data_IF_867228288565
#
_entry.id   IF_867228288565
#
_cell.length_a   1.000
_cell.length_b   1.000
_cell.length_c   1.000
_cell.angle_alpha   90.00
_cell.angle_beta   90.00
_cell.angle_gamma   90.00
#
_symmetry.space_group_name_H-M   'P 1'
#
loop_
_entity.id
_entity.type
_entity.pdbx_description
1 polymer ?
#
# COMPACT_ATOMS: atom_id res chain seq x y z
N UNK A 1 22.62 -48.90 15.30
CA UNK A 1 21.66 -47.75 16.40
C UNK A 1 22.61 -47.14 16.79
N UNK A 2 23.26 -45.38 16.32
CA UNK A 2 24.27 -44.82 16.97
C UNK A 2 23.65 -43.75 17.24
N UNK A 3 24.15 -43.52 18.61
CA UNK A 3 23.80 -42.09 19.78
C UNK A 3 25.10 -41.10 19.07
N UNK A 4 24.38 -39.97 18.36
CA UNK A 4 24.42 -38.67 18.04
C UNK A 4 24.60 -37.90 19.44
N UNK A 5 26.15 -37.82 20.13
CA UNK A 5 25.99 -36.30 20.74
C UNK A 5 25.85 -34.86 20.41
N UNK A 6 25.44 -33.52 20.91
CA UNK A 6 25.52 -32.30 20.66
C UNK A 6 26.99 -32.19 21.08
N UNK A 7 27.65 -31.84 20.48
CA UNK A 7 28.82 -30.87 20.69
C UNK A 7 28.40 -29.07 20.42
N UNK A 8 28.79 -28.55 21.45
CA UNK A 8 29.01 -27.52 21.19
C UNK A 8 30.15 -26.28 20.72
N UNK A 9 30.34 -26.41 19.69
CA UNK A 9 31.48 -24.79 18.85
C UNK A 9 31.69 -23.58 20.01
N UNK A 10 33.02 -24.30 20.85
CA UNK A 10 33.48 -22.70 21.63
C UNK A 10 34.72 -22.24 20.46
N UNK A 11 34.26 -21.17 20.94
CA UNK A 11 35.28 -19.45 20.62
C UNK A 11 37.03 -20.09 20.68
N UNK A 12 37.42 -20.37 19.26
CA UNK A 12 38.72 -20.68 19.33
C UNK A 12 39.02 -20.24 17.81
N UNK A 13 38.60 -20.47 16.90
CA UNK A 13 38.77 -20.59 15.32
C UNK A 13 39.00 -19.43 14.95
N UNK A 14 39.07 -18.43 15.04
CA UNK A 14 39.10 -17.28 14.08
C UNK A 14 40.82 -16.76 14.35
N UNK A 15 42.05 -17.37 13.77
CA UNK A 15 43.15 -16.86 12.86
C UNK A 15 43.67 -17.84 11.71
N UNK A 16 43.58 -16.87 10.87
CA UNK A 16 44.49 -16.92 9.12
C UNK A 16 42.99 -17.73 8.27
N UNK A 17 42.13 -16.68 7.95
CA UNK A 17 41.80 -16.40 6.44
C UNK A 17 43.09 -15.94 5.43
N UNK A 18 43.68 -16.24 4.92
CA UNK A 18 44.76 -15.31 4.06
C UNK A 18 43.68 -14.01 2.87
N UNK A 19 43.98 -13.29 2.81
CA UNK A 19 43.49 -12.34 2.30
C UNK A 19 44.17 -12.31 0.44
N UNK A 20 42.83 -13.09 -0.57
CA UNK A 20 43.31 -13.51 -1.48
C UNK A 20 42.84 -12.25 -2.92
N UNK A 21 43.69 -11.81 -3.33
CA UNK A 21 43.29 -10.75 -4.10
C UNK A 21 42.98 -10.97 -5.51
N UNK A 22 42.26 -12.42 -5.90
CA UNK A 22 41.26 -12.41 -6.66
C UNK A 22 39.76 -12.55 -6.81
N UNK A 23 39.27 -12.44 -5.20
CA UNK A 23 38.19 -11.90 -5.00
C UNK A 23 37.52 -10.44 -5.10
N UNK A 24 39.06 -9.50 -5.05
CA UNK A 24 39.45 -7.98 -4.75
C UNK A 24 38.77 -7.65 -6.75
N UNK A 25 39.01 -8.40 -7.65
CA UNK A 25 39.32 -8.32 -9.06
C UNK A 25 38.06 -8.99 -9.27
N UNK A 26 37.09 -9.96 -8.78
CA UNK A 26 35.91 -10.10 -9.32
C UNK A 26 34.57 -9.40 -8.52
N UNK A 27 34.94 -8.19 -7.29
CA UNK A 27 34.22 -7.66 -6.87
C UNK A 27 33.86 -6.13 -7.68
N UNK A 28 35.35 -5.73 -8.51
CA UNK A 28 35.42 -4.87 -8.86
C UNK A 28 34.81 -5.24 -11.11
N UNK A 29 35.04 -6.38 -11.28
CA UNK A 29 34.18 -6.66 -12.61
C UNK A 29 32.81 -6.63 -12.14
N UNK A 30 32.01 -7.69 -11.03
CA UNK A 30 30.67 -7.13 -10.54
C UNK A 30 30.36 -5.58 -10.49
N UNK A 31 31.08 -4.94 -9.83
CA UNK A 31 30.81 -3.35 -9.83
C UNK A 31 30.89 -3.08 -11.07
N UNK A 32 30.93 -3.38 -11.95
CA UNK A 32 31.02 -2.67 -13.35
C UNK A 32 30.04 -3.37 -14.43
N UNK A 33 29.70 -4.64 -14.24
CA UNK A 33 27.95 -5.12 -14.65
C UNK A 33 27.12 -4.58 -13.90
N UNK A 34 27.18 -4.02 -12.62
CA UNK A 34 26.12 -3.48 -11.82
C UNK A 34 25.91 -1.81 -11.99
N UNK A 35 26.80 -1.41 -13.54
CA UNK A 35 26.83 -0.19 -14.22
C UNK A 35 25.27 0.17 -14.75
N UNK A 36 24.97 -1.35 -14.93
CA UNK A 36 23.42 -1.42 -16.18
C UNK A 36 21.52 -0.70 -14.98
N UNK A 37 22.54 0.18 -13.91
CA UNK A 37 21.73 0.65 -12.82
C UNK A 37 20.85 1.99 -14.02
N UNK A 38 19.80 1.48 -14.30
CA UNK A 38 18.57 2.82 -14.43
C UNK A 38 18.34 3.52 -13.10
N UNK A 39 19.00 4.79 -12.78
CA UNK A 39 18.56 5.59 -11.32
C UNK A 39 17.50 5.58 -11.21
N UNK A 40 17.40 5.49 -10.04
CA UNK A 40 15.58 5.20 -9.42
C UNK A 40 14.80 5.99 -10.17
N UNK A 41 15.35 7.57 -10.58
CA UNK A 41 14.34 8.50 -11.11
C UNK A 41 14.06 8.15 -12.83
N UNK A 42 15.04 7.38 -13.28
CA UNK A 42 14.74 6.63 -14.48
C UNK A 42 13.57 5.50 -14.84
N UNK A 43 13.58 5.09 -13.68
CA UNK A 43 12.82 3.99 -13.08
C UNK A 43 11.31 4.28 -13.03
N UNK A 44 11.22 5.60 -12.04
CA UNK A 44 10.09 5.96 -12.22
C UNK A 44 9.63 6.82 -12.95
N UNK A 45 10.30 7.16 -14.08
CA UNK A 45 9.63 7.93 -15.32
C UNK A 45 9.11 6.87 -16.32
N UNK A 46 10.01 5.56 -16.48
CA UNK A 46 9.32 4.91 -17.26
C UNK A 46 8.06 3.94 -16.53
N UNK A 47 7.89 3.91 -15.07
CA UNK A 47 6.94 3.73 -14.80
C UNK A 47 5.45 4.38 -14.39
N UNK A 48 6.08 6.08 -14.91
CA UNK A 48 5.16 6.76 -15.02
C UNK A 48 4.27 7.11 -15.95
N UNK A 49 5.42 7.01 -17.32
CA UNK A 49 5.02 6.35 -18.63
C UNK A 49 4.19 5.54 -18.84
N UNK A 50 4.65 4.38 -18.72
CA UNK A 50 3.83 3.26 -18.80
C UNK A 50 2.52 3.20 -18.13
N UNK A 51 2.41 3.80 -16.89
CA UNK A 51 1.20 3.90 -15.53
C UNK A 51 0.32 5.24 -16.60
N UNK A 52 0.78 6.07 -17.56
CA UNK A 52 -0.51 7.10 -18.04
C UNK A 52 -0.55 6.49 -19.18
N UNK A 53 -0.08 6.15 -20.32
CA UNK A 53 -0.34 5.33 -21.43
C UNK A 53 -1.53 3.69 -20.92
N UNK A 54 -1.23 2.98 -19.99
CA UNK A 54 -2.28 2.16 -19.38
C UNK A 54 -3.54 3.20 -19.15
N UNK A 55 -4.02 4.20 -18.16
CA UNK A 55 -4.73 4.76 -18.00
C UNK A 55 -5.54 5.31 -19.15
N UNK A 56 -4.94 5.35 -20.32
CA UNK A 56 -5.32 6.27 -21.36
C UNK A 56 -6.30 4.18 -22.48
N UNK A 57 -5.76 3.27 -22.13
CA UNK A 57 -5.66 1.97 -23.24
C UNK A 57 -7.09 1.74 -22.65
N UNK A 58 -7.02 1.52 -20.52
CA UNK A 58 -7.95 0.93 -20.03
C UNK A 58 -9.73 1.82 -20.10
N UNK A 59 -10.19 1.56 -21.18
CA UNK A 59 -11.49 2.57 -21.14
C UNK A 59 -12.61 1.57 -20.38
N UNK A 60 -12.69 0.11 -20.03
CA UNK A 60 -13.46 -0.59 -19.83
C UNK A 60 -14.21 0.01 -18.31
N UNK A 61 -15.44 -0.38 -18.12
CA UNK A 61 -15.92 -0.14 -16.96
C UNK A 61 -15.58 -2.14 -15.86
N UNK A 62 -15.41 -2.14 -14.68
CA UNK A 62 -15.30 -2.90 -14.09
C UNK A 62 -16.45 -3.54 -12.85
N UNK A 63 -15.99 -2.06 -11.82
CA UNK A 63 -16.94 -1.89 -10.45
C UNK A 63 -17.23 -0.47 -10.42
N UNK A 64 -19.05 -0.66 -9.85
CA UNK A 64 -19.07 0.05 -9.68
C UNK A 64 -18.22 1.62 -8.59
N UNK A 65 -17.86 1.01 -7.49
CA UNK A 65 -16.90 1.65 -6.54
C UNK A 65 -15.73 2.60 -7.61
N UNK A 66 -15.39 2.21 -8.86
CA UNK A 66 -14.49 3.02 -9.17
C UNK A 66 -15.78 4.39 -9.76
N UNK A 67 -16.43 4.69 -9.33
CA UNK A 67 -17.45 5.76 -9.69
C UNK A 67 -18.14 6.14 -8.38
N UNK A 68 -18.91 5.71 -7.56
CA UNK A 68 -20.03 5.76 -6.10
C UNK A 68 -19.03 5.74 -5.41
N UNK A 69 -18.29 5.19 -5.14
CA UNK A 69 -16.83 5.51 -3.74
C UNK A 69 -16.14 6.33 -4.10
N UNK A 70 -15.80 7.06 -5.26
CA UNK A 70 -14.87 7.89 -5.47
C UNK A 70 -15.21 8.76 -6.07
N UNK A 71 -15.75 8.97 -7.44
CA UNK A 71 -15.33 10.15 -8.31
C UNK A 71 -16.82 10.72 -7.93
N UNK A 72 -18.58 10.63 -8.39
CA UNK A 72 -19.31 10.91 -7.54
C UNK A 72 -19.44 11.69 -6.07
N UNK A 73 -18.64 10.83 -5.43
CA UNK A 73 -18.59 11.89 -4.35
C UNK A 73 -17.97 13.21 -4.13
N UNK A 74 -16.55 12.82 -4.54
CA UNK A 74 -15.84 13.90 -5.00
C UNK A 74 -16.19 15.04 -5.98
N UNK A 75 -17.24 14.55 -6.60
CA UNK A 75 -17.81 15.55 -7.66
C UNK A 75 -18.97 16.48 -6.95
N UNK A 76 -19.47 15.64 -6.00
CA UNK A 76 -20.26 16.26 -4.98
C UNK A 76 -19.73 17.50 -4.42
N UNK A 77 -18.70 17.06 -3.83
CA UNK A 77 -18.00 17.85 -2.99
C UNK A 77 -17.53 19.38 -3.58
N UNK A 78 -17.44 19.38 -4.38
CA UNK A 78 -17.18 20.43 -5.34
C UNK A 78 -17.89 21.15 -5.76
N UNK A 79 -18.88 20.59 -6.80
CA UNK A 79 -19.99 20.91 -7.33
C UNK A 79 -21.54 21.30 -6.65
N UNK A 80 -21.46 20.88 -5.69
CA UNK A 80 -22.25 20.62 -5.05
C UNK A 80 -23.76 19.85 -5.44
N UNK A 81 -23.67 19.24 -6.51
CA UNK A 81 -24.43 18.22 -7.41
C UNK A 81 -24.26 16.76 -7.24
N UNK A 82 -24.76 15.92 -7.24
CA UNK A 82 -24.87 14.70 -7.48
C UNK A 82 -25.27 13.81 -6.80
N UNK A 83 -25.09 12.36 -6.37
CA UNK A 83 -25.77 11.62 -5.78
C UNK A 83 -24.86 10.76 -4.72
N UNK A 84 -25.40 10.58 -3.63
CA UNK A 84 -24.49 9.71 -2.52
C UNK A 84 -25.24 8.31 -2.27
N UNK A 85 -24.20 7.28 -2.32
CA UNK A 85 -24.77 5.80 -1.95
C UNK A 85 -25.66 5.69 -0.51
N UNK A 86 -26.47 5.08 -0.18
CA UNK A 86 -26.79 4.62 1.13
C UNK A 86 -25.10 4.43 2.23
N UNK A 87 -23.82 4.23 1.30
CA UNK A 87 -23.32 4.13 2.74
C UNK A 87 -22.87 4.90 3.05
N UNK A 88 -22.94 6.34 2.51
CA UNK A 88 -22.60 7.40 2.90
C UNK A 88 -23.13 7.95 3.96
N UNK A 89 -24.52 8.35 3.71
CA UNK A 89 -25.73 8.34 4.27
C UNK A 89 -25.70 7.39 5.96
N UNK A 90 -25.31 6.79 5.65
CA UNK A 90 -24.98 5.77 7.35
C UNK A 90 -23.77 6.16 7.65
N UNK A 91 -22.91 6.92 7.31
CA UNK A 91 -21.34 7.08 7.99
C UNK A 91 -20.41 5.88 7.84
N UNK A 92 -19.98 5.22 6.82
CA UNK A 92 -19.89 3.55 6.56
C UNK A 92 -18.45 3.90 5.85
N UNK A 93 -18.38 4.87 4.72
CA UNK A 93 -17.14 5.25 4.52
C UNK A 93 -16.38 6.43 4.71
N UNK A 94 -15.13 6.66 4.83
CA UNK A 94 -14.66 7.74 5.07
C UNK A 94 -14.20 8.47 3.89
N UNK A 95 -14.62 9.57 4.39
CA UNK A 95 -13.94 10.75 2.82
C UNK A 95 -12.73 11.14 2.49
N UNK A 96 -11.91 10.45 3.40
CA UNK A 96 -10.14 10.54 3.14
C UNK A 96 -9.56 10.19 1.75
N UNK A 97 -10.16 8.75 0.81
CA UNK A 97 -10.05 8.79 -0.44
C UNK A 97 -10.97 9.47 -1.65
N UNK A 98 -12.31 9.90 -1.65
CA UNK A 98 -12.53 10.93 -2.54
C UNK A 98 -11.95 12.43 -2.24
N UNK A 99 -11.08 12.99 -0.66
CA UNK A 99 -10.82 13.81 -0.89
C UNK A 99 -9.62 14.31 -1.92
N UNK A 100 -8.76 13.22 -2.30
CA UNK A 100 -7.96 13.90 -2.95
C UNK A 100 -8.06 14.05 -5.07
N UNK A 101 -9.32 13.25 -5.41
CA UNK A 101 -10.19 13.41 -6.38
C UNK A 101 -10.88 14.75 -6.15
N UNK A 102 -11.26 15.39 -5.14
CA UNK A 102 -12.35 16.50 -5.10
C UNK A 102 -11.34 17.45 -4.41
N UNK A 103 -9.74 17.63 -4.67
CA UNK A 103 -8.95 18.20 -4.38
C UNK A 103 -8.49 18.49 -5.88
N UNK A 104 -8.28 17.76 -6.81
CA UNK A 104 -7.98 17.57 -8.38
C UNK A 104 -9.13 18.42 -9.40
N UNK A 105 -10.47 18.26 -8.70
CA UNK A 105 -11.21 19.10 -9.45
C UNK A 105 -11.74 20.15 -9.17
N UNK A 106 -11.22 20.26 -7.85
CA UNK A 106 -11.34 21.77 -7.55
C UNK A 106 -10.16 22.44 -7.99
N UNK A 107 -9.20 22.27 -8.11
CA UNK A 107 -8.49 22.70 -8.97
C UNK A 107 -8.39 22.73 -10.67
N UNK A 108 -8.95 21.62 -11.14
CA UNK A 108 -9.49 21.75 -12.49
C UNK A 108 -10.57 23.15 -12.84
N UNK A 109 -11.61 22.87 -12.00
CA UNK A 109 -12.65 23.79 -11.70
C UNK A 109 -11.90 25.44 -11.57
N UNK A 110 -11.04 25.94 -11.07
CA UNK A 110 -10.43 26.54 -10.61
C UNK A 110 -9.63 27.26 -11.96
N UNK A 111 -9.29 26.12 -12.80
CA UNK A 111 -8.78 26.37 -14.14
C UNK A 111 -9.60 26.35 -15.61
N UNK A 112 -10.90 26.39 -15.37
CA UNK A 112 -11.88 26.07 -16.52
C UNK A 112 -11.73 24.67 -17.11
N UNK A 113 -11.29 23.52 -16.37
CA UNK A 113 -11.12 22.81 -17.65
C UNK A 113 -12.18 21.69 -16.95
N UNK A 114 -13.08 22.21 -16.33
CA UNK A 114 -14.57 21.42 -16.22
C UNK A 114 -15.47 20.43 -17.28
N UNK A 115 -14.54 19.96 -18.28
CA UNK A 115 -15.48 19.37 -19.52
C UNK A 115 -15.57 18.18 -19.45
N UNK A 116 -16.79 17.53 -19.40
CA UNK A 116 -17.06 15.83 -19.11
C UNK A 116 -15.58 14.99 -19.84
N UNK A 117 -14.58 14.87 -20.63
CA UNK A 117 -13.59 14.33 -21.25
C UNK A 117 -12.25 14.90 -19.78
N UNK A 118 -12.05 15.38 -19.46
CA UNK A 118 -11.12 15.94 -18.45
C UNK A 118 -11.62 15.69 -17.19
N UNK A 119 -13.12 15.23 -16.72
CA UNK A 119 -13.81 14.88 -15.27
C UNK A 119 -13.33 13.63 -15.46
N UNK A 120 -13.93 13.05 -16.61
CA UNK A 120 -13.27 11.04 -16.57
C UNK A 120 -11.88 10.74 -16.41
N UNK A 121 -10.98 11.65 -17.45
CA UNK A 121 -9.66 11.10 -17.49
C UNK A 121 -8.65 11.43 -16.50
N UNK A 122 -8.44 12.95 -15.91
CA UNK A 122 -7.94 13.07 -15.06
C UNK A 122 -8.01 12.59 -13.95
N UNK A 123 -9.06 11.61 -13.45
CA UNK A 123 -8.78 10.96 -11.96
C UNK A 123 -8.05 9.91 -12.11
N UNK A 124 -8.29 9.25 -13.28
CA UNK A 124 -7.41 8.07 -13.88
C UNK A 124 -5.72 8.35 -14.31
N UNK A 125 -5.75 9.66 -14.40
CA UNK A 125 -4.37 9.76 -14.63
C UNK A 125 -3.48 9.51 -13.64
N UNK A 126 -4.31 10.60 -12.42
CA UNK A 126 -3.90 11.03 -11.45
C UNK A 126 -3.62 9.44 -10.06
N UNK A 127 -4.39 8.85 -10.62
CA UNK A 127 -4.38 7.41 -9.95
C UNK A 127 -2.90 6.64 -10.29
N UNK A 128 -2.44 7.00 -11.91
CA UNK A 128 -1.53 5.99 -12.42
C UNK A 128 -0.40 6.84 -12.14
N UNK A 129 -0.40 7.85 -11.47
CA UNK A 129 0.53 8.59 -11.02
C UNK A 129 1.21 8.17 -9.75
N UNK A 130 0.10 7.72 -8.74
CA UNK A 130 0.35 7.03 -7.21
C UNK A 130 0.75 5.35 -7.56
N UNK A 131 0.35 4.79 -8.64
CA UNK A 131 0.25 3.52 -9.30
C UNK A 131 1.77 3.19 -9.80
N UNK A 132 2.48 4.32 -10.04
CA UNK A 132 3.80 4.18 -10.80
C UNK A 132 4.55 4.39 -9.56
N UNK A 133 4.16 5.30 -8.50
CA UNK A 133 5.06 5.43 -7.33
C UNK A 133 5.02 3.87 -6.73
N UNK A 134 3.84 2.97 -6.14
CA UNK A 134 3.69 1.62 -6.39
C UNK A 134 4.37 1.13 -6.93
N UNK A 135 4.73 0.94 -8.04
CA UNK A 135 5.60 -0.01 -8.94
C UNK A 135 6.85 0.16 -8.76
N UNK A 136 7.48 1.10 -8.37
CA UNK A 136 8.73 1.78 -7.88
C UNK A 136 9.44 1.16 -6.61
N UNK A 137 8.33 1.16 -5.69
CA UNK A 137 8.81 0.62 -4.50
C UNK A 137 8.26 -1.15 -5.08
N UNK A 138 7.19 -1.60 -5.54
CA UNK A 138 7.21 -3.51 -5.89
C UNK A 138 8.47 -3.76 -6.00
N UNK A 139 9.49 -2.72 -7.18
CA UNK A 139 10.45 -3.26 -7.78
C UNK A 139 11.60 -3.03 -6.85
N UNK A 140 11.50 -2.03 -5.98
CA UNK A 140 12.42 -2.10 -4.59
C UNK A 140 12.18 -2.83 -3.76
N UNK A 141 11.04 -3.43 -3.33
CA UNK A 141 11.00 -4.57 -2.21
C UNK A 141 11.17 -6.04 -3.39
N UNK A 142 10.51 -6.32 -4.40
CA UNK A 142 11.46 -7.54 -4.84
C UNK A 142 12.79 -7.86 -4.98
N UNK A 143 13.56 -6.20 -5.54
CA UNK A 143 14.85 -6.77 -5.76
C UNK A 143 16.03 -6.72 -4.25
N UNK A 144 15.14 -6.12 -2.80
CA UNK A 144 15.58 -6.42 -1.72
C UNK A 144 15.23 -7.95 -0.98
N UNK A 145 14.05 -8.43 -1.29
CA UNK A 145 13.73 -10.03 -0.70
C UNK A 145 14.65 -10.65 -2.14
N UNK A 146 14.44 -10.85 -3.29
CA UNK A 146 14.73 -11.63 -4.34
C UNK A 146 15.91 -11.63 -4.78
N UNK A 147 16.23 -10.28 -5.35
CA UNK A 147 17.35 -9.63 -6.40
C UNK A 147 16.59 -9.20 -7.29
N UNK A 148 17.70 -8.84 -8.13
CA UNK A 148 17.66 -8.46 -9.73
C UNK A 148 16.75 -8.97 -10.68
N UNK A 149 16.89 -10.59 -10.61
CA UNK A 149 16.11 -10.75 -11.70
C UNK A 149 14.62 -11.17 -11.53
N UNK A 150 13.88 -11.31 -10.51
CA UNK A 150 13.04 -11.48 -9.50
C UNK A 150 12.02 -10.36 -9.93
N UNK A 151 13.19 -9.25 -9.49
CA UNK A 151 12.37 -7.67 -9.87
C UNK A 151 12.06 -7.44 -11.05
N UNK A 152 12.68 -7.98 -11.98
CA UNK A 152 12.13 -7.23 -13.28
C UNK A 152 10.68 -8.34 -14.04
N UNK A 153 10.48 -9.40 -13.15
CA UNK A 153 9.03 -9.62 -13.71
C UNK A 153 7.82 -9.10 -12.64
N UNK A 154 8.58 -8.64 -11.80
CA UNK A 154 7.19 -8.25 -10.52
C UNK A 154 6.45 -7.15 -10.87
N UNK A 155 6.83 -6.44 -11.99
CA UNK A 155 5.49 -5.58 -12.72
C UNK A 155 4.52 -6.01 -13.80
N UNK A 156 5.30 -7.38 -14.11
CA UNK A 156 3.97 -8.09 -15.35
C UNK A 156 2.97 -8.81 -14.69
N UNK A 157 2.26 -8.41 -13.38
CA UNK A 157 1.06 -8.70 -13.20
C UNK A 157 -0.33 -8.35 -14.25
N UNK A 158 -0.68 -8.89 -14.59
CA UNK A 158 -1.70 -8.29 -15.91
C UNK A 158 -3.00 -7.81 -15.07
N UNK A 159 -2.87 -8.56 -13.67
CA UNK A 159 -4.36 -7.85 -13.15
C UNK A 159 -3.78 -6.65 -12.24
N UNK A 160 -2.46 -6.32 -11.73
CA UNK A 160 -2.44 -4.81 -11.82
C UNK A 160 -1.94 -3.82 -12.73
N UNK A 161 -1.71 -4.56 -14.03
CA UNK A 161 -1.82 -3.76 -15.44
C UNK A 161 -3.47 -3.06 -15.21
N UNK A 162 -4.34 -4.18 -14.87
CA UNK A 162 -5.87 -4.29 -15.30
C UNK A 162 -6.51 -2.98 -13.51
N UNK A 163 -6.36 -3.37 -13.29
CA UNK A 163 -6.89 -2.78 -12.00
C UNK A 163 -6.34 -1.42 -11.06
N UNK A 164 -4.82 -1.15 -10.90
CA UNK A 164 -4.61 -0.45 -10.02
C UNK A 164 -4.52 1.08 -10.81
N UNK A 165 -4.77 1.45 -11.90
CA UNK A 165 -5.12 2.82 -12.66
C UNK A 165 -6.61 2.96 -12.76
N UNK A 166 -7.10 1.85 -11.98
CA UNK A 166 -8.52 2.15 -11.63
C UNK A 166 -8.80 3.13 -10.42
N UNK A 167 -9.58 3.97 -10.23
CA UNK A 167 -10.06 4.84 -8.87
C UNK A 167 -10.70 4.02 -8.19
N UNK A 168 -9.91 3.15 -7.60
CA UNK A 168 -10.48 2.06 -6.23
C UNK A 168 -9.15 2.82 -5.18
N UNK A 169 -10.42 1.82 -4.04
CA UNK A 169 -9.85 2.80 -2.65
C UNK A 169 -8.30 1.39 -2.49
N UNK A 170 -8.83 -0.05 -3.09
CA UNK A 170 -7.78 -0.74 -2.78
C UNK A 170 -6.53 -0.69 -3.67
N UNK A 171 -6.58 -0.16 -4.69
CA UNK A 171 -5.23 0.31 -5.74
C UNK A 171 -4.68 1.12 -4.48
N UNK A 172 -4.96 2.27 -4.06
CA UNK A 172 -4.24 3.35 -2.81
C UNK A 172 -3.48 2.09 -1.93
N UNK A 173 -4.37 1.49 -1.17
CA UNK A 173 -4.26 0.71 -0.19
C UNK A 173 -2.94 -0.15 -0.44
N UNK A 174 -3.09 -0.62 -1.77
CA UNK A 174 -1.93 -1.86 -2.45
C UNK A 174 -0.78 -0.79 -2.80
N UNK A 175 -0.82 0.37 -3.02
CA UNK A 175 0.32 1.14 -2.98
C UNK A 175 1.30 1.74 -1.99
N UNK A 176 0.04 2.24 -0.72
CA UNK A 176 0.57 1.70 0.43
C UNK A 176 1.36 0.70 1.16
N UNK A 177 0.55 -0.50 1.18
CA UNK A 177 0.65 -1.69 2.02
C UNK A 177 2.48 -2.03 1.05
N UNK A 178 2.60 -2.10 -0.01
CA UNK A 178 3.81 -2.51 -0.43
C UNK A 178 4.99 -0.91 -0.38
N UNK A 179 4.89 -0.45 0.02
CA UNK A 179 5.63 1.08 0.27
C UNK A 179 5.96 0.74 1.74
N UNK A 180 5.10 0.82 2.85
CA UNK A 180 4.86 -0.29 3.88
C UNK A 180 5.71 -0.93 4.09
N UNK A 181 5.62 -1.97 3.44
CA UNK A 181 6.28 -3.49 3.05
C UNK A 181 7.49 -3.17 3.06
N UNK A 182 8.36 -2.47 2.39
CA UNK A 182 9.32 -1.93 1.79
C UNK A 182 10.19 -1.36 2.86
N UNK A 183 9.61 -0.06 3.46
CA UNK A 183 10.40 0.65 4.76
C UNK A 183 10.60 -0.42 5.77
N UNK A 184 9.37 -0.96 6.48
CA UNK A 184 9.47 -2.47 7.65
C UNK A 184 10.44 -3.35 6.97
N UNK A 185 10.54 -3.73 5.78
CA UNK A 185 11.88 -5.12 5.78
C UNK A 185 13.12 -4.19 6.16
N UNK A 186 13.40 -3.05 5.42
CA UNK A 186 14.59 -2.37 5.72
C UNK A 186 14.96 -1.63 6.87
N UNK A 187 13.41 -1.47 7.98
CA UNK A 187 14.00 -1.59 8.91
C UNK A 187 14.13 -3.27 9.58
N UNK A 188 14.04 -4.44 9.51
CA UNK A 188 14.09 -5.73 9.58
C UNK A 188 15.37 -5.73 9.45
N UNK A 189 16.74 -5.15 8.62
CA UNK A 189 17.73 -5.46 8.94
C UNK A 189 18.16 -5.97 7.01
N UNK A 190 17.32 -6.40 6.53
CA UNK A 190 17.86 -6.56 4.90
C UNK A 190 18.62 -5.66 4.36
N UNK A 191 18.65 -4.13 4.84
CA UNK A 191 19.90 -3.19 4.19
C UNK A 191 20.98 -2.90 5.85
N UNK A 192 22.10 -2.81 5.30
CA UNK A 192 23.31 -2.49 6.31
C UNK A 192 22.83 -1.16 7.20
N UNK A 193 22.40 -0.44 6.36
CA UNK A 193 21.78 0.81 7.08
C UNK A 193 20.67 0.96 7.21
N UNK A 194 19.91 0.08 8.62
CA UNK A 194 18.91 0.56 9.22
C UNK A 194 18.79 1.39 9.92
N UNK A 195 17.88 3.10 8.92
CA UNK A 195 17.62 4.04 9.79
C UNK A 195 16.30 4.04 10.71
N UNK A 196 16.31 4.31 12.04
CA UNK A 196 15.32 4.17 12.63
C UNK A 196 14.05 4.99 11.80
N UNK A 197 14.36 6.09 10.97
CA UNK A 197 13.48 6.77 10.14
C UNK A 197 12.27 6.26 9.25
N UNK A 198 12.59 4.71 8.61
CA UNK A 198 12.49 3.90 7.93
C UNK A 198 11.44 3.00 8.44
N UNK A 199 11.41 2.79 9.65
CA UNK A 199 10.29 2.24 11.01
C UNK A 199 8.78 3.34 10.76
N UNK A 200 9.15 4.72 11.46
CA UNK A 200 8.11 5.69 11.43
C UNK A 200 7.72 5.52 10.50
N UNK A 201 8.52 5.74 9.40
CA UNK A 201 7.65 5.69 7.76
C UNK A 201 6.76 4.36 7.57
N UNK A 202 7.18 3.50 8.07
CA UNK A 202 6.66 2.00 7.67
C UNK A 202 5.27 2.27 8.63
N UNK A 203 5.25 2.64 9.62
CA UNK A 203 4.42 2.58 10.80
C UNK A 203 3.22 4.10 10.39
N UNK A 204 3.30 4.44 10.07
CA UNK A 204 2.77 6.21 8.98
C UNK A 204 2.09 5.27 8.08
N UNK A 205 2.85 4.37 6.72
CA UNK A 205 1.84 4.10 5.44
C UNK A 205 1.38 3.15 6.11
N UNK A 206 1.22 2.48 7.30
CA UNK A 206 0.16 1.36 7.63
C UNK A 206 -0.51 1.80 8.44
N UNK A 207 -0.86 3.06 9.28
CA UNK A 207 -2.06 3.97 9.58
C UNK A 207 -2.45 4.44 8.57
N UNK A 208 -2.10 4.95 7.42
CA UNK A 208 -2.73 5.31 6.28
C UNK A 208 -3.51 4.65 5.45
N UNK A 209 -3.05 3.22 5.30
CA UNK A 209 -3.45 2.36 4.79
C UNK A 209 -4.74 1.95 5.43
N UNK A 210 -4.58 1.98 6.70
CA UNK A 210 -5.68 1.38 7.59
C UNK A 210 -7.06 2.57 7.56
N UNK A 211 -6.55 3.80 7.60
CA UNK A 211 -7.61 4.62 7.59
C UNK A 211 -8.29 4.75 6.00
N UNK A 212 -7.92 4.81 4.97
CA UNK A 212 -8.59 4.76 3.72
C UNK A 212 -9.38 3.35 3.74
N UNK A 213 -8.79 2.09 4.18
CA UNK A 213 -9.55 0.93 4.42
C UNK A 213 -9.06 0.05 6.02
N UNK A 214 -9.88 0.14 6.93
CA UNK A 214 -10.09 -0.34 7.81
C UNK A 214 -9.59 -1.98 7.58
N UNK A 215 -9.81 -2.44 6.62
CA UNK A 215 -9.31 -3.94 6.27
C UNK A 215 -7.95 -4.38 6.52
N UNK A 216 -7.36 -3.09 6.10
CA UNK A 216 -5.90 -3.17 6.08
C UNK A 216 -5.10 -3.76 7.09
N UNK A 217 -5.92 -3.32 8.17
CA UNK A 217 -5.82 -3.99 9.53
C UNK A 217 -5.23 -5.13 9.81
N UNK A 218 -5.21 -5.65 8.89
CA UNK A 218 -5.90 -7.51 9.28
C UNK A 218 -4.39 -7.46 8.55
N UNK A 219 -3.69 -6.99 7.45
CA UNK A 219 -2.52 -7.64 7.52
C UNK A 219 -1.47 -6.49 8.55
N UNK A 220 -1.49 -5.35 8.46
CA UNK A 220 -0.40 -4.87 9.56
C UNK A 220 -0.44 -5.36 11.13
N UNK A 221 -1.75 -6.07 11.49
CA UNK A 221 -1.56 -6.61 12.90
C UNK A 221 -0.80 -7.59 12.76
N UNK A 222 -0.35 -8.50 11.66
CA UNK A 222 0.29 -9.50 11.59
C UNK A 222 1.08 -9.18 11.43
N UNK A 223 1.45 -8.50 10.82
CA UNK A 223 3.10 -8.13 10.23
C UNK A 223 3.65 -7.37 11.43
N UNK A 224 2.75 -6.40 12.28
CA UNK A 224 3.33 -5.86 13.80
C UNK A 224 3.51 -6.35 14.80
N UNK A 225 2.13 -8.32 14.70
CA UNK A 225 2.08 -8.52 16.18
C UNK A 225 4.03 -9.81 15.68
N UNK A 226 4.01 -10.40 14.34
CA UNK A 226 5.20 -11.05 14.48
C UNK A 226 6.59 -10.24 14.99
N UNK A 227 6.62 -8.88 14.55
CA UNK A 227 7.66 -8.04 14.84
C UNK A 227 7.78 -7.61 16.35
N UNK A 228 6.60 -7.60 17.04
CA UNK A 228 6.32 -7.67 17.93
C UNK A 228 6.78 -8.98 19.31
N UNK A 229 6.65 -9.88 18.86
CA UNK A 229 7.36 -11.42 19.09
C UNK A 229 8.71 -11.10 19.42
N UNK A 230 9.70 -10.47 18.65
CA UNK A 230 10.73 -10.87 18.98
C UNK A 230 11.58 -9.48 19.24
N UNK A 231 10.77 -8.32 19.35
CA UNK A 231 11.40 -7.43 20.40
C UNK A 231 11.33 -7.86 21.39
N UNK A 232 12.67 -7.26 22.31
CA UNK A 232 12.49 -7.44 23.58
C UNK A 232 12.23 -6.05 24.67
N UNK A 233 12.14 -4.83 23.81
CA UNK A 233 11.01 -3.50 24.11
C UNK A 233 10.29 -3.23 23.69
N UNK A 234 8.88 -4.23 23.95
CA UNK A 234 8.05 -4.08 23.06
C UNK A 234 6.93 -2.99 23.99
N UNK A 235 6.65 -2.85 25.00
CA UNK A 235 5.99 -1.62 25.70
C UNK A 235 6.52 -0.36 24.96
N UNK A 236 8.32 -0.15 25.00
CA UNK A 236 8.13 1.22 24.47
C UNK A 236 8.28 1.21 23.10
N UNK A 237 8.25 0.30 22.18
CA UNK A 237 8.12 0.50 20.90
C UNK A 237 6.64 1.06 20.49
N UNK A 238 5.66 0.11 21.51
CA UNK A 238 4.11 0.29 21.23
C UNK A 238 3.70 2.01 21.27
N UNK A 239 4.21 2.21 23.11
CA UNK A 239 3.68 3.25 23.58
C UNK A 239 4.33 5.10 22.42
N UNK A 240 5.84 4.47 22.41
CA UNK A 240 6.51 5.79 21.89
C UNK A 240 6.12 5.73 20.11
N UNK A 241 6.00 4.89 19.46
CA UNK A 241 5.91 4.88 18.03
C UNK A 241 4.75 4.45 17.32
N UNK A 242 4.53 3.33 17.90
CA UNK A 242 2.56 3.04 17.48
C UNK A 242 1.75 3.97 17.62
N UNK A 243 1.45 4.20 19.42
CA UNK A 243 0.25 4.61 19.48
C UNK A 243 0.28 6.38 19.25
N UNK A 244 1.57 7.08 18.89
CA UNK A 244 1.29 8.35 18.77
C UNK A 244 0.71 8.57 17.12
N UNK A 245 1.74 7.59 16.37
CA UNK A 245 1.41 7.60 14.78
C UNK A 245 -0.07 7.09 14.63
N UNK A 246 -0.95 6.17 15.17
CA UNK A 246 -2.25 5.69 15.02
C UNK A 246 -2.75 6.40 15.70
N UNK A 247 -2.80 6.98 16.85
CA UNK A 247 -3.51 8.43 16.91
C UNK A 247 -3.32 9.27 16.41
N UNK A 248 -2.49 9.85 15.83
CA UNK A 248 -2.59 11.05 15.07
C UNK A 248 -3.10 11.02 13.65
N UNK A 249 -3.39 9.62 12.96
CA UNK A 249 -3.92 9.52 11.79
C UNK A 249 -5.51 9.24 11.76
N UNK A 250 -5.62 8.80 13.13
CA UNK A 250 -6.83 8.00 13.46
C UNK A 250 -7.87 9.89 13.79
N UNK A 251 -6.89 10.48 14.70
CA UNK A 251 -7.53 11.89 14.89
C UNK A 251 -8.04 13.09 13.86
N UNK A 252 -6.67 12.55 12.53
CA UNK A 252 -6.93 13.21 11.52
C UNK A 252 -8.12 12.89 10.31
N UNK A 253 -8.33 11.93 10.57
CA UNK A 253 -9.40 10.82 9.77
C UNK A 253 -11.01 10.98 10.55
N UNK A 254 -11.14 11.20 11.97
CA UNK A 254 -12.35 11.58 12.53
C UNK A 254 -12.60 13.07 11.97
N UNK A 255 -11.79 14.22 12.67
CA UNK A 255 -11.58 15.54 12.00
C UNK A 255 -12.18 15.60 11.14
N UNK A 256 -11.44 15.12 9.81
CA UNK A 256 -11.76 15.40 8.30
C UNK A 256 -13.53 14.62 8.07
N UNK A 257 -13.66 13.48 8.58
CA UNK A 257 -14.96 12.65 8.23
C UNK A 257 -16.44 13.42 9.14
N UNK A 258 -16.04 14.31 10.69
CA UNK A 258 -16.89 14.79 11.28
C UNK A 258 -17.04 16.63 10.41
N UNK A 259 -15.89 17.01 9.86
CA UNK A 259 -16.37 18.09 9.05
C UNK A 259 -17.20 17.64 7.57
N UNK A 260 -16.80 16.61 7.54
CA UNK A 260 -17.29 16.61 6.33
C UNK A 260 -19.07 16.03 6.61
N UNK A 261 -19.15 15.16 7.49
CA UNK A 261 -20.63 14.55 7.89
C UNK A 261 -21.47 15.82 8.47
N UNK A 262 -20.49 16.80 8.93
CA UNK A 262 -21.34 17.95 9.89
C UNK A 262 -21.76 17.16 11.10
N UNK A 263 -21.46 15.99 11.54
CA UNK A 263 -21.81 15.37 12.62
C UNK A 263 -20.68 14.24 13.68
N UNK A 264 -20.64 14.29 14.69
CA UNK A 264 -19.10 13.68 14.92
C UNK A 264 -19.54 12.24 14.55
N UNK A 265 -18.61 11.52 13.68
CA UNK A 265 -19.09 10.30 12.90
C UNK A 265 -17.45 9.13 13.17
N UNK A 266 -17.76 8.21 13.71
CA UNK A 266 -16.59 7.52 14.11
C UNK A 266 -16.59 5.79 13.05
N UNK A 267 -16.46 6.61 11.59
CA UNK A 267 -16.73 5.96 10.14
C UNK A 267 -15.56 4.76 10.47
N UNK A 268 -14.89 3.91 10.96
CA UNK A 268 -14.03 2.81 11.45
C UNK A 268 -14.95 1.79 12.06
N UNK A 269 -15.51 2.67 12.96
CA UNK A 269 -16.39 1.94 14.18
C UNK A 269 -17.85 1.30 13.42
N UNK A 270 -18.29 2.22 12.76
CA UNK A 270 -20.09 2.22 12.14
C UNK A 270 -18.96 0.83 10.72
N UNK A 271 -18.25 1.07 10.20
CA UNK A 271 -17.76 0.36 9.13
C UNK A 271 -17.24 -1.18 10.09
N UNK A 272 -17.36 -1.30 11.26
CA UNK A 272 -16.62 -2.68 11.86
C UNK A 272 -18.55 -3.27 12.55
N UNK A 273 -19.24 -2.46 12.73
CA UNK A 273 -20.70 -2.88 13.41
C UNK A 273 -21.53 -2.81 11.92
N UNK A 274 -21.15 -2.69 11.36
CA UNK A 274 -22.11 -3.00 9.71
C UNK A 274 -21.22 -4.20 9.45
N UNK A 275 -19.80 -4.34 9.07
CA UNK A 275 -19.40 -5.77 8.52
C UNK A 275 -19.72 -6.44 9.15
N UNK A 276 -19.45 -7.04 10.77
CA UNK A 276 -19.23 -8.06 11.72
C UNK A 276 -20.56 -8.19 12.53
N UNK A 277 -21.10 -6.92 13.07
CA UNK A 277 -22.27 -7.08 13.93
C UNK A 277 -23.46 -6.97 13.08
N UNK A 278 -23.68 -6.65 12.21
CA UNK A 278 -25.03 -6.22 11.32
C UNK A 278 -25.16 -7.50 10.13
N UNK A 279 -26.09 -8.07 10.04
CA UNK A 279 -26.32 -9.47 8.57
C UNK A 279 -26.11 -8.21 7.70
N UNK A 280 -25.58 -7.52 7.18
CA UNK A 280 -25.51 -6.24 5.96
C UNK A 280 -24.58 -6.96 5.37
N UNK A 281 -23.44 -7.62 5.66
CA UNK A 281 -22.49 -8.44 4.85
C UNK A 281 -23.61 -9.82 4.32
N UNK A 282 -24.26 -10.35 4.78
CA UNK A 282 -24.80 -11.46 4.28
C UNK A 282 -25.59 -11.03 2.37
N UNK A 283 -26.15 -10.03 2.54
CA UNK A 283 -26.51 -9.40 1.43
C UNK A 283 -25.66 -9.47 0.36
N UNK A 284 -24.57 -9.47 0.44
CA UNK A 284 -23.03 -9.57 -0.50
C UNK A 284 -23.05 -11.44 -0.77
N UNK A 285 -23.44 -12.33 -0.31
CA UNK A 285 -23.36 -13.62 -0.38
C UNK A 285 -22.49 -13.69 0.86
N UNK A 286 -22.96 -15.58 1.45
CA UNK A 286 -22.27 -16.10 2.15
C UNK A 286 -21.82 -17.12 1.02
N UNK A 287 -21.00 -17.34 1.59
CA UNK A 287 -19.93 -18.52 0.64
C UNK A 287 -19.95 -19.59 1.76
N UNK A 288 -20.03 -20.96 1.63
CA UNK A 288 -19.24 -22.13 1.88
C UNK A 288 -18.01 -22.14 2.72
N UNK A 289 -17.25 -22.31 3.71
CA UNK A 289 -16.25 -22.14 4.12
C UNK A 289 -15.15 -22.70 2.91
N UNK A 290 -15.36 -23.89 2.64
CA UNK A 290 -14.39 -24.39 1.64
C UNK A 290 -14.82 -23.57 -0.02
N UNK A 291 -15.87 -22.73 -0.29
CA UNK A 291 -15.97 -22.08 -1.71
C UNK A 291 -14.46 -21.89 -2.54
N UNK A 292 -13.52 -21.68 -1.86
CA UNK A 292 -12.39 -21.08 -2.32
C UNK A 292 -11.47 -22.31 -2.67
N UNK A 293 -11.68 -23.80 -2.23
CA UNK A 293 -11.27 -25.36 -2.76
C UNK A 293 -12.25 -25.67 -3.15
N UNK A 294 -13.59 -25.49 -3.40
CA UNK A 294 -14.32 -26.33 -4.55
C UNK A 294 -14.88 -25.52 -5.35
N UNK A 295 -15.02 -24.43 -5.33
CA UNK A 295 -16.18 -23.70 -6.53
C UNK A 295 -15.35 -22.44 -6.60
N UNK A 296 -13.57 -21.88 -6.32
CA UNK A 296 -13.03 -21.28 -7.25
C UNK A 296 -12.35 -21.15 -8.01
N UNK A 297 -12.27 -22.81 -8.84
CA UNK A 297 -11.38 -23.04 -9.58
C UNK A 297 -12.85 -23.27 -11.33
N UNK A 298 -13.68 -22.90 -11.13
CA UNK A 298 -14.84 -23.14 -11.78
C UNK A 298 -15.00 -22.02 -12.37
#
# INVERSE_FOLDING_TARGET
MEHRHRSFMTTSGIKNLKFNPRHHQQATKDGLYTSLFFSEKRILAFCMAFRAINSFLVQTYFNPDEHWQSLEVAHRIVFGYGHLTWEWERGIRSYFHPLMFALLYKVMAFLGLDTPWFMMKAPRLLQSLISSVGDLYLYKLSRLIFGDRVAQFALLNWFMFFCITRTLSNSIETVLTIMGLYYWNLFLGFSTNALSSSRKKALFLAALACAIRPTSAVIWLYVGSLDLLRMPQKLKFLFHEVLPIGIFVIVINCLLDWWMYGSLTFVAMNFLKFNLFSSGGDYYGTHVWHWYLSQGFQ
#
